data_IF_410919700493
#
_entry.id   IF_410919700493
#
_cell.length_a   1.000
_cell.length_b   1.000
_cell.length_c   1.000
_cell.angle_alpha   90.00
_cell.angle_beta   90.00
_cell.angle_gamma   90.00
#
_symmetry.space_group_name_H-M   'P 1'
#
loop_
_entity.id
_entity.type
_entity.pdbx_description
1 polymer ?
#
# COMPACT_ATOMS: atom_id res chain seq x y z
N UNK A 1 20.85 -14.26 36.70
CA UNK A 1 21.15 -12.75 36.93
C UNK A 1 20.11 -12.20 35.15
N UNK A 2 19.77 -11.36 36.16
CA UNK A 2 19.59 -9.66 35.50
C UNK A 2 18.69 -9.88 34.06
N UNK A 3 17.04 -9.72 34.55
CA UNK A 3 16.03 -9.50 33.15
C UNK A 3 16.83 -8.01 32.98
N UNK A 4 17.20 -7.65 32.45
CA UNK A 4 17.25 -5.95 31.95
C UNK A 4 15.95 -5.30 31.15
N UNK A 5 15.00 -5.01 31.90
CA UNK A 5 13.94 -4.03 30.77
C UNK A 5 14.47 -3.08 30.43
N UNK A 6 15.32 -3.17 29.31
CA UNK A 6 14.91 -1.77 28.24
C UNK A 6 13.76 -1.31 27.89
N UNK A 7 13.88 0.33 28.63
CA UNK A 7 12.34 0.82 28.72
C UNK A 7 13.11 1.80 26.91
N UNK A 8 12.92 0.70 25.76
CA UNK A 8 12.67 1.00 24.57
C UNK A 8 12.23 1.31 24.15
N UNK A 9 11.45 2.63 23.92
CA UNK A 9 10.13 3.41 22.98
C UNK A 9 10.80 2.84 21.50
N UNK A 10 9.91 2.08 21.12
CA UNK A 10 10.27 1.13 20.38
C UNK A 10 9.85 2.43 18.78
N UNK A 11 11.06 2.83 18.14
CA UNK A 11 11.18 3.85 17.02
C UNK A 11 10.28 2.88 15.85
N UNK A 12 9.12 3.07 15.56
CA UNK A 12 8.48 2.93 14.51
C UNK A 12 8.97 3.49 13.06
N UNK A 13 9.18 2.95 12.26
CA UNK A 13 9.47 3.48 10.90
C UNK A 13 8.74 4.42 10.65
N UNK A 14 8.93 5.77 10.46
CA UNK A 14 8.04 6.92 10.28
C UNK A 14 6.68 6.33 8.94
N UNK A 15 7.68 5.98 7.59
CA UNK A 15 6.99 5.59 6.43
C UNK A 15 6.36 3.94 6.61
N UNK A 16 6.25 3.84 8.70
CA UNK A 16 5.56 2.22 8.43
C UNK A 16 6.41 1.22 7.56
N UNK A 17 5.89 -0.17 7.86
CA UNK A 17 5.94 -1.05 6.87
C UNK A 17 4.71 -1.25 6.60
N UNK A 18 4.28 -2.18 5.31
CA UNK A 18 2.94 -2.34 5.01
C UNK A 18 2.77 -3.65 6.03
N UNK A 19 1.14 -2.88 6.50
CA UNK A 19 0.63 -3.64 7.13
C UNK A 19 1.08 -5.57 6.90
N UNK A 20 1.12 -5.83 7.94
CA UNK A 20 1.11 -7.51 7.84
C UNK A 20 -0.39 -8.16 8.00
N UNK A 21 0.08 -9.67 7.79
CA UNK A 21 -1.38 -9.99 7.84
C UNK A 21 -2.19 -9.76 9.18
N UNK A 22 -2.08 -9.31 10.47
CA UNK A 22 -2.58 -8.89 11.73
C UNK A 22 -2.48 -7.49 12.58
N UNK A 23 -3.93 -7.51 12.22
CA UNK A 23 -4.04 -5.52 12.76
C UNK A 23 -4.63 -5.87 13.64
N UNK A 24 -4.18 -4.58 14.74
CA UNK A 24 -5.27 -4.20 15.67
C UNK A 24 -5.98 -2.77 15.70
N UNK A 25 -6.75 -3.12 15.89
CA UNK A 25 -7.98 -1.71 15.73
C UNK A 25 -9.07 -1.65 16.68
N UNK A 26 -9.40 -0.86 17.42
CA UNK A 26 -10.06 -0.84 18.66
C UNK A 26 -11.68 -0.79 17.98
N UNK A 27 -13.00 -1.29 18.81
CA UNK A 27 -14.23 -1.53 18.28
C UNK A 27 -14.61 0.09 18.51
N UNK A 28 -15.26 0.45 18.12
CA UNK A 28 -16.54 2.01 17.61
C UNK A 28 -17.56 1.62 18.18
N UNK A 29 -18.33 2.43 19.16
CA UNK A 29 -19.48 2.39 19.68
C UNK A 29 -20.58 2.72 18.37
N UNK A 30 -21.49 1.73 18.25
CA UNK A 30 -22.54 1.98 17.49
C UNK A 30 -24.11 1.59 18.37
N UNK A 31 -24.99 2.30 18.46
CA UNK A 31 -25.96 2.67 19.22
C UNK A 31 -26.98 1.95 18.57
N UNK A 32 -26.88 0.96 17.26
CA UNK A 32 -28.39 0.15 17.33
C UNK A 32 -28.31 -1.19 17.33
N UNK A 33 -28.97 -1.84 17.57
CA UNK A 33 -29.38 -3.24 18.09
C UNK A 33 -28.21 -3.84 17.65
N UNK A 34 -27.44 -5.01 18.74
CA UNK A 34 -26.25 -5.69 18.50
C UNK A 34 -26.32 -6.46 17.20
N UNK A 35 -25.66 -5.59 16.51
CA UNK A 35 -24.74 -6.96 15.05
C UNK A 35 -23.65 -6.43 15.10
N UNK A 36 -22.90 -7.21 14.24
CA UNK A 36 -21.67 -7.54 13.87
C UNK A 36 -20.19 -6.66 12.71
N UNK A 37 -21.30 -4.92 13.40
CA UNK A 37 -20.57 -4.00 12.73
C UNK A 37 -19.01 -3.48 13.22
N UNK A 38 -18.23 -4.02 11.55
CA UNK A 38 -16.72 -3.61 11.65
C UNK A 38 -16.89 -2.24 11.41
N UNK A 39 -15.78 -1.51 12.27
CA UNK A 39 -15.42 0.07 12.57
C UNK A 39 -14.89 0.10 11.17
N UNK A 40 -15.29 1.45 10.27
CA UNK A 40 -14.28 1.72 9.21
C UNK A 40 -12.92 1.57 9.40
N UNK A 41 -11.76 2.07 10.34
CA UNK A 41 -10.70 2.44 10.32
C UNK A 41 -10.22 0.50 9.77
N UNK A 42 -11.02 -0.47 9.86
CA UNK A 42 -10.52 -1.78 10.06
C UNK A 42 -10.51 -2.06 8.25
N UNK A 43 -12.16 -1.19 7.43
CA UNK A 43 -12.48 -1.43 6.31
C UNK A 43 -11.66 -0.69 4.95
N UNK A 44 -11.23 0.28 5.65
CA UNK A 44 -10.41 1.96 5.14
C UNK A 44 -8.97 0.88 4.38
N UNK A 45 -8.30 0.09 5.23
CA UNK A 45 -6.71 -0.44 4.57
C UNK A 45 -7.21 -1.61 3.52
N UNK A 46 -8.00 -2.21 3.83
CA UNK A 46 -8.70 -3.42 2.73
C UNK A 46 -9.10 -2.69 1.82
N UNK A 47 -10.38 -1.86 1.27
CA UNK A 47 -10.05 -1.19 0.27
C UNK A 47 -8.70 -0.47 -0.41
N UNK A 48 -8.16 0.43 0.18
CA UNK A 48 -6.78 0.81 0.05
C UNK A 48 -6.21 -0.07 -0.62
N UNK A 49 -5.96 -1.31 -0.29
CA UNK A 49 -5.10 -2.46 -0.31
C UNK A 49 -5.66 -3.27 -1.94
N UNK A 50 -6.45 -3.30 -1.81
CA UNK A 50 -7.36 -4.01 -3.20
C UNK A 50 -7.77 -3.00 -4.42
N UNK A 51 -7.60 -1.95 -3.71
CA UNK A 51 -8.45 -0.57 -5.14
C UNK A 51 -7.12 0.27 -5.70
N UNK A 52 -7.32 0.30 -6.69
CA UNK A 52 -6.93 2.02 -6.97
C UNK A 52 -7.13 3.34 -7.06
N UNK A 53 -6.23 3.93 -6.25
CA UNK A 53 -6.99 5.26 -6.02
C UNK A 53 -7.16 6.12 -7.00
N UNK A 54 -6.10 5.52 -8.51
CA UNK A 54 -6.49 6.52 -9.29
C UNK A 54 -7.41 5.70 -10.46
N UNK A 55 -7.75 4.57 -10.04
CA UNK A 55 -9.27 4.04 -10.43
C UNK A 55 -8.50 2.83 -11.92
N UNK A 56 -9.87 2.50 -12.18
CA UNK A 56 -9.50 1.14 -13.56
C UNK A 56 -10.01 1.35 -14.70
N UNK A 57 -9.34 0.79 -15.59
CA UNK A 57 -9.46 0.78 -16.81
C UNK A 57 -11.28 0.68 -17.51
N UNK A 58 -11.63 1.38 -18.34
CA UNK A 58 -13.13 1.21 -18.65
C UNK A 58 -13.43 0.29 -19.11
N UNK A 59 -12.50 -0.64 -20.24
CA UNK A 59 -12.78 -1.67 -21.02
C UNK A 59 -12.74 -2.94 -19.96
N UNK A 60 -11.21 -3.14 -19.62
CA UNK A 60 -11.07 -4.20 -18.85
C UNK A 60 -11.41 -4.60 -17.49
N UNK A 61 -11.34 -3.30 -16.60
CA UNK A 61 -11.45 -2.92 -15.01
C UNK A 61 -10.29 -3.23 -14.22
N UNK A 62 -8.93 -3.80 -15.43
CA UNK A 62 -7.92 -3.68 -14.93
C UNK A 62 -7.28 -2.00 -13.67
N UNK A 63 -6.93 -2.51 -12.82
CA UNK A 63 -6.27 -1.32 -11.67
C UNK A 63 -5.16 -0.48 -12.46
N UNK A 64 -5.00 0.89 -12.15
CA UNK A 64 -3.79 1.49 -12.29
C UNK A 64 -3.10 1.37 -11.26
N UNK A 65 -1.70 1.47 -11.71
CA UNK A 65 -0.36 1.17 -10.43
C UNK A 65 0.05 2.47 -10.48
N UNK A 66 0.44 2.74 -9.35
CA UNK A 66 1.60 4.14 -8.73
C UNK A 66 2.55 3.48 -9.37
N UNK A 67 3.30 4.39 -10.13
CA UNK A 67 4.85 4.96 -10.38
C UNK A 67 5.67 5.35 -9.21
N UNK A 68 6.23 4.42 -8.32
CA UNK A 68 6.92 5.08 -7.32
C UNK A 68 8.19 5.01 -7.47
N UNK A 69 8.50 5.95 -7.35
CA UNK A 69 10.22 6.49 -7.15
C UNK A 69 10.65 6.21 -5.46
N UNK A 70 11.83 5.62 -5.37
CA UNK A 70 12.43 5.38 -4.08
C UNK A 70 14.10 5.94 -4.57
N UNK A 71 14.55 6.98 -3.71
CA UNK A 71 15.73 6.81 -3.55
C UNK A 71 16.77 5.44 -3.15
N UNK A 72 17.83 5.10 -3.56
CA UNK A 72 18.97 4.01 -3.37
C UNK A 72 18.99 4.71 -2.07
N UNK A 73 19.35 3.71 -1.14
CA UNK A 73 19.87 3.92 0.04
C UNK A 73 21.27 3.45 0.04
N UNK A 74 22.42 4.46 0.40
CA UNK A 74 23.46 4.49 -0.09
C UNK A 74 24.47 3.24 0.85
N UNK A 75 24.21 2.76 1.65
CA UNK A 75 24.53 1.53 2.46
C UNK A 75 23.44 0.62 2.85
N UNK A 76 22.32 0.41 2.33
CA UNK A 76 21.59 -0.43 2.29
C UNK A 76 21.89 -1.41 0.78
N UNK A 77 22.69 -2.60 0.97
CA UNK A 77 22.78 -4.04 -0.10
C UNK A 77 21.08 -3.96 -0.92
N UNK A 78 20.81 -2.86 -1.74
CA UNK A 78 19.82 -2.90 -2.57
C UNK A 78 19.52 -3.09 -3.99
N UNK A 79 21.68 -2.61 -4.03
CA UNK A 79 21.99 -3.08 -5.64
C UNK A 79 23.36 -3.54 -5.47
N UNK A 80 23.60 -4.36 -5.56
CA UNK A 80 25.51 -4.91 -6.23
C UNK A 80 26.43 -4.27 -4.99
N UNK A 81 25.96 -3.45 -4.26
CA UNK A 81 27.10 -2.59 -3.29
C UNK A 81 28.60 -3.56 -2.59
N UNK A 82 28.96 -4.85 -3.20
CA UNK A 82 29.96 -5.40 -2.57
C UNK A 82 30.96 -5.46 -3.58
N UNK A 83 31.37 -4.79 -4.70
CA UNK A 83 31.90 -5.73 -5.86
C UNK A 83 32.92 -4.30 -6.41
N UNK A 84 32.27 -3.21 -5.97
CA UNK A 84 33.23 -1.71 -6.38
C UNK A 84 34.29 -1.56 -5.92
N UNK A 85 35.16 -2.41 -4.51
CA UNK A 85 36.46 -1.62 -3.94
C UNK A 85 37.66 -2.84 -4.58
N UNK A 86 37.43 -3.15 -5.42
CA UNK A 86 38.68 -3.63 -5.88
C UNK A 86 39.69 -2.51 -6.19
N UNK A 87 40.03 -1.66 -5.86
CA UNK A 87 40.59 -0.77 -5.97
C UNK A 87 42.35 -1.53 -5.76
N UNK A 88 43.17 -1.23 -6.63
CA UNK A 88 44.47 -1.74 -6.76
C UNK A 88 45.47 -1.14 -5.42
N UNK A 89 45.73 -2.44 -4.98
CA UNK A 89 46.99 -2.14 -3.90
C UNK A 89 46.45 -1.86 -2.47
N UNK A 90 46.52 -2.75 -1.70
CA UNK A 90 47.14 -2.91 -0.01
C UNK A 90 46.70 -4.06 0.65
N UNK A 91 47.50 -4.77 0.89
CA UNK A 91 47.53 -5.91 2.38
C UNK A 91 47.12 -5.25 3.24
N UNK A 92 45.50 -5.81 3.82
CA UNK A 92 44.87 -5.27 5.04
C UNK A 92 43.66 -5.92 5.07
N UNK A 93 43.65 -6.68 6.15
CA UNK A 93 42.17 -7.28 6.32
C UNK A 93 41.22 -6.12 6.54
N UNK A 94 40.45 -6.38 5.67
CA UNK A 94 38.84 -5.38 5.27
C UNK A 94 38.01 -6.11 6.44
N UNK A 95 37.64 -5.64 7.49
CA UNK A 95 36.21 -5.69 8.08
C UNK A 95 35.07 -5.05 7.01
N UNK A 96 33.82 -5.65 6.92
CA UNK A 96 32.67 -5.96 6.11
C UNK A 96 32.52 -4.01 6.45
N UNK A 97 32.78 -3.41 5.37
CA UNK A 97 32.44 -2.20 5.25
C UNK A 97 30.43 -1.55 4.86
N UNK A 98 29.90 -2.25 5.91
CA UNK A 98 28.72 -1.12 6.53
C UNK A 98 27.50 -1.38 5.55
N UNK A 99 27.19 -2.69 5.64
CA UNK A 99 25.41 -2.61 4.89
C UNK A 99 24.53 -2.15 6.43
N UNK A 100 23.84 -0.98 6.30
CA UNK A 100 23.13 -0.21 7.77
C UNK A 100 22.47 -0.84 8.28
N UNK A 101 22.41 -1.33 9.30
CA UNK A 101 21.73 -2.04 10.49
C UNK A 101 20.23 -1.60 10.05
N UNK A 102 18.98 -2.61 10.54
CA UNK A 102 17.43 -2.59 9.64
C UNK A 102 16.76 -1.34 10.69
N UNK A 103 17.48 -0.98 11.80
CA UNK A 103 17.34 0.68 12.63
C UNK A 103 17.18 1.49 11.67
N UNK A 104 18.80 1.72 11.18
CA UNK A 104 19.42 2.82 10.41
C UNK A 104 18.75 2.94 9.60
N UNK A 105 17.88 2.11 8.99
CA UNK A 105 17.57 1.58 7.57
C UNK A 105 15.65 1.95 7.44
N UNK A 106 15.31 1.70 8.76
CA UNK A 106 13.96 2.38 8.68
C UNK A 106 14.06 3.96 8.99
N UNK A 107 15.06 4.73 9.96
CA UNK A 107 15.40 5.66 10.30
C UNK A 107 15.50 6.50 8.41
N UNK A 108 16.49 6.76 7.81
CA UNK A 108 16.55 6.69 6.26
C UNK A 108 15.52 6.72 5.74
N UNK A 109 14.95 5.51 5.20
CA UNK A 109 13.72 5.49 4.61
C UNK A 109 12.76 6.82 5.04
N UNK A 110 12.37 6.99 5.82
CA UNK A 110 11.55 7.92 7.17
C UNK A 110 12.42 9.62 6.44
N UNK A 111 13.42 9.60 6.22
CA UNK A 111 14.14 10.79 6.13
C UNK A 111 13.78 11.01 4.71
N UNK A 112 13.66 10.01 3.81
CA UNK A 112 13.59 9.81 2.02
C UNK A 112 12.20 8.82 2.30
N UNK A 113 11.34 9.30 2.07
CA UNK A 113 9.85 7.90 2.06
C UNK A 113 9.63 8.21 0.35
N UNK A 114 9.48 6.85 -0.26
CA UNK A 114 9.34 6.69 -0.96
C UNK A 114 8.30 7.81 -2.19
N UNK A 115 8.42 8.46 -3.21
CA UNK A 115 7.18 9.45 -3.49
C UNK A 115 6.39 8.93 -4.71
N UNK A 116 5.31 9.07 -4.86
CA UNK A 116 4.51 8.15 -6.44
C UNK A 116 4.46 9.80 -7.30
N UNK A 117 5.45 9.00 -8.29
CA UNK A 117 5.28 10.19 -9.54
C UNK A 117 4.60 10.04 -10.39
N UNK A 118 3.79 8.70 -10.96
CA UNK A 118 2.98 8.76 -11.55
C UNK A 118 1.81 7.70 -11.66
N UNK A 119 1.07 7.27 -12.41
CA UNK A 119 0.17 6.16 -12.72
C UNK A 119 0.64 5.41 -14.31
N UNK A 120 0.25 4.25 -14.31
CA UNK A 120 0.50 3.23 -15.60
C UNK A 120 -0.88 2.28 -15.58
N UNK A 121 -1.64 1.93 -16.10
CA UNK A 121 -2.26 0.69 -16.50
C UNK A 121 -1.38 -0.14 -16.54
N UNK A 122 -2.34 -1.17 -15.90
CA UNK A 122 -1.84 -2.60 -15.76
C UNK A 122 -2.03 -3.17 -16.67
N UNK A 123 -2.91 -2.93 -17.60
CA UNK A 123 -3.37 -3.63 -19.34
C UNK A 123 -3.35 -3.08 -20.28
N UNK A 124 -3.62 -3.68 -21.33
CA UNK A 124 -2.96 -3.27 -23.03
C UNK A 124 -3.85 -2.34 -23.71
N UNK A 125 -5.04 -1.73 -23.21
CA UNK A 125 -6.16 -1.28 -23.61
C UNK A 125 -5.35 0.44 -23.98
N UNK A 126 -4.77 0.81 -22.82
CA UNK A 126 -4.60 2.29 -22.95
C UNK A 126 -3.11 2.73 -23.41
N UNK A 127 -3.31 3.69 -24.31
CA UNK A 127 -1.71 3.67 -25.26
C UNK A 127 -1.02 2.71 -25.38
N UNK A 128 0.23 2.78 -25.79
CA UNK A 128 1.19 1.52 -26.59
C UNK A 128 2.08 1.30 -25.55
N UNK A 129 2.65 -0.36 -25.86
CA UNK A 129 3.08 -1.09 -25.04
C UNK A 129 4.61 -1.45 -25.70
N UNK A 130 5.62 -0.83 -25.42
CA UNK A 130 7.37 -1.24 -26.04
C UNK A 130 7.52 -2.11 -25.10
N UNK A 131 8.31 -3.06 -26.07
CA UNK A 131 8.65 -4.18 -25.00
C UNK A 131 10.12 -4.10 -25.02
N UNK A 132 11.31 -3.92 -24.48
CA UNK A 132 12.99 -4.05 -24.55
C UNK A 132 12.99 -5.48 -24.10
N UNK A 133 13.75 -6.28 -24.83
CA UNK A 133 14.63 -7.06 -24.72
C UNK A 133 15.41 -7.48 -24.85
N UNK A 134 16.45 -7.78 -23.96
CA UNK A 134 18.05 -8.00 -23.62
C UNK A 134 18.73 -8.94 -23.03
N UNK A 135 19.93 -9.64 -23.11
CA UNK A 135 20.54 -10.84 -22.46
C UNK A 135 21.91 -10.78 -21.95
N UNK A 136 22.20 -9.26 -21.60
CA UNK A 136 23.83 -8.62 -21.23
C UNK A 136 23.60 -9.34 -20.16
N UNK A 137 25.03 -9.52 -19.54
CA UNK A 137 25.50 -9.87 -18.24
C UNK A 137 24.81 -8.81 -17.50
N UNK A 138 24.49 -8.85 -16.43
CA UNK A 138 24.56 -8.06 -15.07
C UNK A 138 26.26 -7.60 -14.49
N UNK A 139 26.94 -8.34 -14.60
CA UNK A 139 28.45 -8.06 -14.55
C UNK A 139 28.82 -8.57 -15.08
N UNK A 140 30.35 -8.02 -15.69
CA UNK A 140 31.46 -8.85 -16.64
C UNK A 140 31.65 -10.11 -16.29
N UNK A 141 31.25 -11.31 -17.56
CA UNK A 141 31.17 -12.03 -17.20
C UNK A 141 30.31 -13.57 -16.40
N UNK A 142 29.28 -13.26 -16.09
CA UNK A 142 28.01 -13.46 -15.33
C UNK A 142 27.23 -14.10 -16.73
N UNK A 143 26.40 -15.31 -15.78
CA UNK A 143 25.43 -15.33 -16.97
C UNK A 143 24.31 -14.71 -17.78
N UNK A 144 23.92 -14.32 -19.30
CA UNK A 144 23.39 -14.03 -19.59
C UNK A 144 22.13 -14.49 -19.90
N UNK A 145 21.38 -14.15 -18.81
CA UNK A 145 19.82 -14.37 -18.42
C UNK A 145 19.03 -13.06 -18.60
N UNK A 146 18.32 -13.72 -20.57
CA UNK A 146 17.31 -12.56 -21.00
C UNK A 146 16.35 -12.21 -20.58
N UNK A 147 15.87 -10.88 -20.15
CA UNK A 147 15.17 -10.12 -19.55
C UNK A 147 14.38 -9.37 -20.55
N UNK A 148 13.58 -8.87 -20.14
CA UNK A 148 12.00 -8.24 -21.30
C UNK A 148 11.73 -7.15 -19.80
N UNK A 149 12.03 -5.85 -20.09
CA UNK A 149 11.11 -4.32 -19.78
C UNK A 149 10.11 -4.68 -20.52
N UNK A 150 9.24 -4.02 -19.82
CA UNK A 150 7.67 -3.18 -20.84
C UNK A 150 7.59 -2.00 -20.34
N UNK A 151 7.57 -0.32 -21.15
CA UNK A 151 7.57 0.62 -21.42
C UNK A 151 6.35 0.84 -21.86
N UNK A 152 5.70 1.78 -21.23
CA UNK A 152 4.60 2.25 -21.11
C UNK A 152 4.47 3.64 -22.18
N UNK A 153 3.88 3.84 -23.01
CA UNK A 153 3.84 5.41 -23.68
C UNK A 153 2.28 5.63 -23.63
N UNK A 154 1.95 6.39 -22.76
CA UNK A 154 0.80 6.94 -23.00
C UNK A 154 0.13 7.80 -24.34
N UNK A 155 -1.06 7.66 -24.37
CA UNK A 155 -2.00 7.92 -25.28
C UNK A 155 -1.65 10.05 -25.20
N UNK A 156 -1.62 10.34 -26.19
CA UNK A 156 -2.29 12.25 -26.60
C UNK A 156 -3.35 12.27 -25.34
N UNK A 157 -4.28 11.76 -25.42
CA UNK A 157 -5.22 12.34 -24.14
C UNK A 157 -5.99 10.71 -23.01
N UNK A 158 -5.85 10.80 -22.30
CA UNK A 158 -6.07 9.92 -21.06
C UNK A 158 -8.10 9.42 -21.49
N UNK A 159 -7.93 8.70 -21.23
CA UNK A 159 -9.90 8.35 -21.32
C UNK A 159 -10.03 8.48 -19.89
N UNK A 160 -11.48 8.36 -19.86
CA UNK A 160 -12.07 8.96 -18.68
C UNK A 160 -11.70 7.35 -17.93
N UNK A 161 -11.63 7.32 -16.65
CA UNK A 161 -10.98 6.76 -15.49
C UNK A 161 -12.84 6.02 -15.17
N UNK A 162 -12.76 4.96 -14.94
CA UNK A 162 -13.83 4.07 -13.71
C UNK A 162 -12.98 3.95 -12.29
N UNK A 163 -14.28 4.53 -11.27
CA UNK A 163 -13.87 3.77 -10.25
C UNK A 163 -13.64 2.51 -10.30
N UNK A 164 -12.63 1.83 -9.15
CA UNK A 164 -12.93 0.49 -9.01
C UNK A 164 -13.97 0.09 -7.63
N UNK A 165 -14.46 -1.08 -7.97
CA UNK A 165 -15.86 -1.79 -7.37
C UNK A 165 -15.13 -2.57 -6.49
N UNK A 166 -15.76 -2.42 -5.24
CA UNK A 166 -15.55 -3.27 -4.16
C UNK A 166 -17.17 -3.76 -4.07
N UNK A 167 -16.56 -5.64 -3.59
CA UNK A 167 -17.43 -6.16 -3.44
C UNK A 167 -17.62 -6.70 -1.86
N UNK A 168 -18.46 -6.99 -1.28
CA UNK A 168 -19.16 -7.20 -0.08
C UNK A 168 -20.09 -8.08 -0.18
N UNK A 169 -20.25 -9.75 -0.54
CA UNK A 169 -21.09 -10.42 -0.16
C UNK A 169 -21.99 -10.63 1.24
N UNK A 170 -21.37 -9.61 2.11
CA UNK A 170 -22.20 -10.06 3.52
C UNK A 170 -21.97 -8.62 3.82
N UNK A 171 -22.58 -7.43 3.36
CA UNK A 171 -22.52 -6.21 3.78
C UNK A 171 -23.18 -5.61 5.30
N UNK A 172 -24.19 -6.96 5.61
CA UNK A 172 -24.54 -6.50 7.06
C UNK A 172 -24.46 -4.94 6.82
N UNK A 173 -24.41 -4.05 7.75
CA UNK A 173 -24.95 -2.55 7.88
C UNK A 173 -23.96 -1.77 7.37
N UNK A 174 -23.66 -2.09 6.23
CA UNK A 174 -23.27 -1.40 5.00
C UNK A 174 -21.70 -0.48 5.50
N UNK A 175 -21.07 -0.92 6.05
CA UNK A 175 -19.95 -0.09 6.22
C UNK A 175 -19.11 -0.24 4.84
N UNK A 176 -18.73 -1.41 4.53
CA UNK A 176 -17.71 -1.62 3.44
C UNK A 176 -18.80 -0.92 2.48
N UNK A 177 -19.52 -0.76 2.02
CA UNK A 177 -20.54 0.42 0.82
C UNK A 177 -19.90 1.57 1.03
N UNK A 178 -20.42 1.99 2.77
CA UNK A 178 -20.11 3.77 3.39
C UNK A 178 -18.74 3.98 2.67
N UNK A 179 -17.58 3.13 3.53
CA UNK A 179 -16.15 3.78 3.39
C UNK A 179 -15.97 2.91 1.70
N UNK A 180 -15.84 2.64 1.22
CA UNK A 180 -15.88 2.35 -0.39
C UNK A 180 -16.29 3.81 -1.08
N UNK A 181 -17.77 4.41 -0.92
CA UNK A 181 -18.21 5.53 -1.18
C UNK A 181 -17.24 7.04 -1.02
N UNK A 182 -17.06 6.94 0.34
CA UNK A 182 -16.17 7.93 0.83
C UNK A 182 -14.79 7.80 0.43
N UNK A 183 -13.88 6.98 -0.09
CA UNK A 183 -13.29 6.76 -1.04
C UNK A 183 -13.16 6.97 -2.49
N UNK A 184 -14.33 7.18 -2.86
CA UNK A 184 -14.57 6.96 -4.32
C UNK A 184 -14.40 5.97 -5.06
N UNK A 185 -14.99 5.20 -4.68
CA UNK A 185 -14.52 3.94 -5.00
C UNK A 185 -16.49 3.40 -5.08
N UNK A 186 -16.51 2.68 -6.35
CA UNK A 186 -17.81 2.09 -6.60
C UNK A 186 -17.63 0.79 -6.26
N UNK A 187 -18.82 0.01 -5.30
CA UNK A 187 -19.42 -0.58 -5.02
C UNK A 187 -21.01 -1.77 -4.95
N UNK A 188 -20.81 -3.01 -4.91
CA UNK A 188 -21.80 -3.39 -4.76
C UNK A 188 -21.88 -4.64 -3.40
N UNK A 189 -23.21 -4.08 -2.93
CA UNK A 189 -23.07 -5.50 -1.69
C UNK A 189 -24.04 -6.02 -1.78
N UNK A 190 -23.98 -7.50 -1.08
CA UNK A 190 -25.31 -7.97 -1.13
C UNK A 190 -25.78 -8.30 0.21
N UNK A 191 -26.97 -8.18 1.01
CA UNK A 191 -27.10 -9.00 2.04
C UNK A 191 -28.61 -9.38 1.74
N UNK A 192 -28.74 -10.83 2.85
CA UNK A 192 -30.18 -11.62 2.53
C UNK A 192 -31.38 -11.46 3.45
N UNK A 193 -30.45 -10.32 4.79
CA UNK A 193 -31.78 -9.68 5.52
C UNK A 193 -32.38 -8.39 5.00
N UNK A 194 -33.44 -8.49 5.16
CA UNK A 194 -33.97 -7.53 4.60
C UNK A 194 -33.83 -5.89 5.84
N UNK A 195 -33.80 -6.70 6.76
CA UNK A 195 -33.67 -5.25 8.24
C UNK A 195 -32.07 -4.92 7.94
N UNK A 196 -30.96 -5.32 7.40
CA UNK A 196 -30.53 -5.16 7.20
C UNK A 196 -29.90 -4.56 6.22
N UNK A 197 -30.58 -4.86 5.15
CA UNK A 197 -30.65 -4.39 3.78
C UNK A 197 -30.84 -2.96 3.94
N UNK A 198 -32.41 -2.87 4.70
CA UNK A 198 -32.59 -1.49 5.02
C UNK A 198 -31.62 -0.35 5.98
N UNK A 199 -30.98 -1.08 6.80
CA UNK A 199 -30.47 -0.54 7.24
C UNK A 199 -28.87 0.27 6.68
N UNK A 200 -27.97 -0.70 6.11
CA UNK A 200 -27.21 -0.04 4.87
C UNK A 200 -27.62 0.53 4.04
N UNK A 201 -28.92 0.81 3.47
CA UNK A 201 -28.94 1.69 2.53
C UNK A 201 -29.65 3.23 3.18
N UNK A 202 -30.05 3.26 4.67
CA UNK A 202 -30.06 4.73 5.36
C UNK A 202 -28.86 4.87 5.51
N UNK A 203 -27.86 4.03 6.02
CA UNK A 203 -26.58 4.84 6.47
C UNK A 203 -25.83 5.50 5.17
N UNK A 204 -25.59 4.57 3.70
CA UNK A 204 -24.62 4.55 2.71
C UNK A 204 -25.27 5.90 2.22
N UNK A 205 -26.41 5.81 2.28
CA UNK A 205 -27.99 7.32 1.13
C UNK A 205 -27.59 8.31 2.82
N UNK A 206 -26.87 8.25 3.89
CA UNK A 206 -27.03 9.56 4.94
C UNK A 206 -25.12 10.08 4.70
N UNK A 207 -24.32 8.96 4.46
CA UNK A 207 -22.60 9.16 4.48
C UNK A 207 -22.57 9.68 3.06
N UNK A 208 -23.40 9.49 2.02
CA UNK A 208 -23.23 10.39 0.22
C UNK A 208 -22.92 11.85 0.43
N UNK A 209 -23.68 12.33 1.90
CA UNK A 209 -23.28 13.15 2.08
C UNK A 209 -22.12 14.17 2.96
N UNK A 210 -21.02 14.63 1.83
CA UNK A 210 -19.54 14.52 1.82
C UNK A 210 -19.16 15.45 3.20
N UNK A 211 -19.78 16.48 3.52
CA UNK A 211 -19.63 17.38 4.88
C UNK A 211 -19.11 16.33 5.94
N UNK A 212 -19.08 15.57 6.46
CA UNK A 212 -19.23 15.00 7.97
C UNK A 212 -18.00 13.90 8.02
N UNK A 213 -17.04 13.58 7.16
CA UNK A 213 -15.45 12.84 7.25
C UNK A 213 -14.72 13.43 7.30
N UNK A 214 -14.06 13.86 8.15
CA UNK A 214 -13.01 14.51 8.62
C UNK A 214 -11.85 13.52 8.83
N UNK A 215 -10.82 12.96 8.53
CA UNK A 215 -9.63 12.51 8.97
C UNK A 215 -9.11 12.50 10.09
N UNK A 216 -9.59 13.75 10.66
CA UNK A 216 -9.34 14.43 12.06
C UNK A 216 -9.99 13.78 13.15
N UNK A 217 -10.78 13.20 13.02
CA UNK A 217 -12.10 13.24 14.07
C UNK A 217 -11.71 11.81 14.98
N UNK A 218 -10.35 11.11 14.90
CA UNK A 218 -10.40 9.59 15.52
C UNK A 218 -8.97 10.13 15.80
N UNK A 219 -8.87 10.05 17.04
CA UNK A 219 -7.45 9.78 18.09
C UNK A 219 -6.31 9.00 17.28
N UNK A 220 -5.53 9.29 16.88
CA UNK A 220 -4.53 8.30 17.16
C UNK A 220 -3.80 7.86 18.40
N UNK A 221 -3.65 6.52 18.40
CA UNK A 221 -2.98 5.55 19.29
C UNK A 221 -3.84 5.05 20.79
N UNK A 222 -4.01 4.16 20.63
CA UNK A 222 -4.03 3.02 22.10
C UNK A 222 -3.28 1.41 21.68
N UNK A 223 -2.90 1.58 22.49
CA UNK A 223 -2.08 -0.13 22.15
C UNK A 223 -3.03 -1.18 23.10
N UNK A 224 -3.77 -2.02 22.24
CA UNK A 224 -5.06 -2.95 22.77
C UNK A 224 -4.41 -4.20 23.60
N UNK A 225 -2.70 -4.33 23.99
CA UNK A 225 -2.49 -5.06 24.99
C UNK A 225 -0.99 -4.84 25.31
N UNK A 226 -1.14 -4.32 26.82
CA UNK A 226 -0.17 -3.90 27.23
C UNK A 226 -0.11 -5.93 28.26
N UNK A 227 0.98 -5.90 28.25
CA UNK A 227 1.63 -7.53 28.70
C UNK A 227 0.52 -7.76 30.42
#
# INVERSE_FOLDING_TARGET
AGWALKTGVRQYNPSGRNKRSVWTIATQPYSEAHFATFPPKLIEPMIKAGTSEKGCCPECGSPWQRIVEKRACPRCADEWSQIDRIGEGGAGGGHNVGIMGGAALAAWRAEHPPTTTGWRPTCECIGEWEIITGDEPDFPGGPRIPWRKRIWHPPDTLPTLSPCVVLDPFLGSGTTGMVASLLGRDWLGIELNPDYAKMAEDRIGSAMAPETYTKADVPDDAPLFTP
#
